data_IF_739047900466
#
_entry.id   IF_739047900466
#
_cell.length_a   1.000
_cell.length_b   1.000
_cell.length_c   1.000
_cell.angle_alpha   90.00
_cell.angle_beta   90.00
_cell.angle_gamma   90.00
#
_symmetry.space_group_name_H-M   'P 1'
#
loop_
_entity.id
_entity.type
_entity.pdbx_description
1 polymer ?
#
# COMPACT_ATOMS: atom_id res chain seq x y z
N UNK A 1 -29.98 -14.65 -24.28
CA UNK A 1 -29.72 -15.04 -23.17
C UNK A 1 -28.16 -15.27 -23.81
N UNK A 2 -27.65 -14.12 -22.73
CA UNK A 2 -25.97 -14.38 -23.24
C UNK A 2 -24.73 -14.45 -22.26
N UNK A 3 -24.28 -15.37 -22.28
CA UNK A 3 -23.76 -16.24 -21.26
C UNK A 3 -22.15 -15.26 -21.11
N UNK A 4 -22.12 -14.53 -19.96
CA UNK A 4 -20.97 -14.01 -19.70
C UNK A 4 -19.81 -15.34 -19.18
N UNK A 5 -18.92 -15.99 -19.72
CA UNK A 5 -18.11 -16.68 -19.12
C UNK A 5 -17.04 -15.53 -18.14
N UNK A 6 -17.10 -15.71 -17.17
CA UNK A 6 -16.25 -14.89 -16.08
C UNK A 6 -15.56 -16.24 -16.36
N UNK A 7 -14.04 -15.82 -16.58
CA UNK A 7 -12.87 -16.81 -16.67
C UNK A 7 -12.62 -16.39 -15.27
N UNK A 8 -13.01 -17.41 -14.49
CA UNK A 8 -11.73 -17.61 -13.18
C UNK A 8 -9.87 -17.40 -13.63
N UNK A 9 -9.94 -16.42 -12.73
CA UNK A 9 -8.47 -16.49 -12.30
C UNK A 9 -7.51 -17.42 -11.85
N UNK A 10 -6.80 -18.32 -12.39
CA UNK A 10 -5.74 -19.11 -11.87
C UNK A 10 -4.83 -19.40 -10.76
N UNK A 11 -3.94 -17.56 -11.27
CA UNK A 11 -2.53 -17.78 -10.63
C UNK A 11 -3.52 -15.89 -10.21
N UNK A 12 -2.43 -16.25 -8.83
CA UNK A 12 -2.01 -15.13 -7.93
C UNK A 12 -1.60 -14.03 -8.11
N UNK A 13 -2.16 -12.85 -8.49
CA UNK A 13 -1.16 -11.30 -9.07
C UNK A 13 -0.89 -10.90 -8.24
N UNK A 14 0.40 -9.98 -7.86
CA UNK A 14 0.99 -9.15 -6.71
C UNK A 14 1.29 -7.61 -7.73
N UNK A 15 0.39 -6.89 -7.84
CA UNK A 15 0.50 -5.75 -8.78
C UNK A 15 1.47 -4.47 -7.84
N UNK A 16 2.59 -4.06 -8.11
CA UNK A 16 3.41 -3.02 -7.74
C UNK A 16 3.27 -1.92 -8.55
N UNK A 17 3.17 -0.77 -7.58
CA UNK A 17 2.98 0.48 -9.47
C UNK A 17 4.03 1.27 -8.52
N UNK A 18 4.96 1.29 -8.91
CA UNK A 18 5.77 2.39 -8.27
C UNK A 18 5.73 3.99 -8.93
N UNK A 19 5.57 4.48 -7.80
CA UNK A 19 5.00 6.06 -8.10
C UNK A 19 6.11 7.18 -7.78
N UNK A 20 5.85 8.56 -8.47
CA UNK A 20 6.80 9.61 -7.66
C UNK A 20 5.42 10.64 -7.84
N UNK A 21 5.01 11.12 -6.44
CA UNK A 21 3.97 11.87 -6.35
C UNK A 21 4.51 13.08 -6.01
N UNK A 22 5.36 13.73 -6.43
CA UNK A 22 6.11 14.99 -5.60
C UNK A 22 7.34 14.92 -6.29
N UNK A 23 7.86 16.41 -5.72
CA UNK A 23 9.53 16.33 -5.82
C UNK A 23 10.31 16.15 -5.10
N UNK A 24 10.03 17.04 -3.64
CA UNK A 24 10.82 17.00 -2.28
C UNK A 24 9.69 16.32 -1.19
N UNK A 25 8.08 16.67 -1.24
CA UNK A 25 7.04 16.32 -0.82
C UNK A 25 6.03 15.30 -1.51
N UNK A 26 5.12 14.36 -0.61
CA UNK A 26 3.93 14.22 -1.67
C UNK A 26 2.97 15.87 -1.74
N UNK A 27 2.53 16.14 -2.96
CA UNK A 27 1.48 17.07 -3.31
C UNK A 27 0.30 16.54 -2.80
N UNK A 28 -0.28 17.03 -1.98
CA UNK A 28 -1.95 17.35 -1.59
C UNK A 28 -2.60 17.02 -2.19
N UNK A 29 -2.63 17.26 -3.66
CA UNK A 29 -3.89 16.78 -4.50
C UNK A 29 -4.03 15.39 -4.76
N UNK A 30 -3.00 14.31 -4.30
CA UNK A 30 -2.59 13.00 -4.25
C UNK A 30 -3.72 12.16 -2.90
N UNK A 31 -3.58 13.19 -2.26
CA UNK A 31 -4.21 12.55 -0.91
C UNK A 31 -5.03 11.95 -0.88
N UNK A 32 -6.36 12.43 -1.47
CA UNK A 32 -7.66 11.71 -1.89
C UNK A 32 -7.53 10.60 -2.35
N UNK A 33 -6.47 10.79 -3.59
CA UNK A 33 -6.44 9.48 -4.73
C UNK A 33 -5.76 8.14 -3.54
N UNK A 34 -4.63 8.21 -2.92
CA UNK A 34 -4.18 7.72 -2.07
C UNK A 34 -5.30 6.80 -1.33
N UNK A 35 -6.45 7.54 -0.31
CA UNK A 35 -7.38 7.07 0.13
C UNK A 35 -8.13 5.98 -0.53
N UNK A 36 -8.39 6.41 -2.04
CA UNK A 36 -9.53 5.51 -2.56
C UNK A 36 -8.24 4.78 -3.20
N UNK A 37 -7.37 4.94 -3.46
CA UNK A 37 -6.41 3.63 -3.44
C UNK A 37 -6.59 2.30 -2.53
N UNK A 38 -6.66 2.79 -1.00
CA UNK A 38 -6.61 2.09 -0.09
C UNK A 38 -8.08 1.80 0.11
N UNK A 39 -8.87 2.00 0.13
CA UNK A 39 -10.10 1.43 -0.23
C UNK A 39 -10.89 0.20 -0.43
N UNK A 40 -9.41 -0.25 -2.19
CA UNK A 40 -9.55 -0.96 -2.71
C UNK A 40 -10.30 -2.64 -2.26
N UNK A 41 -10.45 -3.28 -2.47
CA UNK A 41 -10.74 -4.80 -1.87
C UNK A 41 -9.46 -5.97 -1.96
N UNK A 42 -8.50 -5.23 -3.25
CA UNK A 42 -7.29 -6.03 -3.34
C UNK A 42 -6.13 -5.20 -3.26
N UNK A 43 -6.18 -3.64 -2.40
CA UNK A 43 -5.40 -3.59 -2.11
C UNK A 43 -4.42 -4.27 -0.88
N UNK A 44 -2.77 -4.15 -1.09
CA UNK A 44 -2.29 -4.83 -0.39
C UNK A 44 -1.80 -3.25 0.35
N UNK A 45 -2.20 -2.40 0.07
CA UNK A 45 -1.44 -1.00 0.90
C UNK A 45 -0.36 -0.78 0.52
N UNK A 46 0.50 0.70 0.92
CA UNK A 46 1.65 1.17 -0.02
C UNK A 46 2.76 1.17 0.98
N UNK A 47 3.49 1.14 0.32
CA UNK A 47 5.33 0.88 0.77
C UNK A 47 5.81 2.33 0.52
N UNK A 48 6.25 2.73 1.46
CA UNK A 48 7.04 4.47 0.83
C UNK A 48 7.64 4.94 2.19
N UNK A 49 7.95 6.67 2.07
CA UNK A 49 8.56 7.02 3.29
C UNK A 49 9.37 7.97 2.98
N UNK A 50 10.56 8.46 3.91
CA UNK A 50 11.52 9.94 3.20
C UNK A 50 13.08 9.14 3.73
N UNK A 51 13.95 9.33 3.34
CA UNK A 51 15.53 8.75 3.95
C UNK A 51 15.66 8.80 4.70
N UNK A 52 16.06 7.12 5.47
CA UNK A 52 16.07 6.96 6.87
C UNK A 52 14.47 6.75 7.41
N UNK A 53 13.57 6.84 6.57
CA UNK A 53 12.22 6.62 7.80
C UNK A 53 11.06 5.93 6.28
N UNK A 54 11.38 4.97 6.05
CA UNK A 54 10.18 3.71 5.87
C UNK A 54 9.30 3.48 6.12
N UNK A 55 8.32 3.18 6.14
CA UNK A 55 6.53 2.87 6.36
C UNK A 55 5.99 2.22 5.20
N UNK A 56 5.13 1.42 5.71
CA UNK A 56 3.76 0.75 5.25
C UNK A 56 2.75 1.23 5.57
N UNK A 57 2.09 1.80 4.82
CA UNK A 57 0.68 2.25 5.27
C UNK A 57 -0.30 1.16 4.62
N UNK A 58 -1.05 0.88 5.56
CA UNK A 58 -2.42 0.21 5.70
C UNK A 58 -3.55 0.38 5.40
N UNK A 59 -3.90 1.56 5.61
CA UNK A 59 -4.88 2.49 5.66
C UNK A 59 -5.23 3.89 6.27
N UNK A 60 -5.87 4.20 6.49
CA UNK A 60 -6.05 5.38 7.23
C UNK A 60 -7.68 5.87 7.90
N UNK A 61 -7.50 6.53 8.80
CA UNK A 61 -8.52 7.26 9.58
C UNK A 61 -8.71 9.06 9.50
N UNK A 62 -10.38 9.27 9.44
CA UNK A 62 -9.80 10.87 8.49
C UNK A 62 -8.94 11.30 7.78
N UNK A 63 -8.38 12.09 8.52
CA UNK A 63 -7.39 12.88 7.50
C UNK A 63 -5.76 12.14 7.83
N UNK A 64 -5.65 10.85 8.66
CA UNK A 64 -4.47 10.31 9.00
C UNK A 64 -4.27 9.05 8.44
N UNK A 65 -3.06 8.80 7.89
CA UNK A 65 -2.39 7.57 7.55
C UNK A 65 -2.10 6.45 8.56
N UNK A 66 -2.22 5.28 8.38
CA UNK A 66 -2.17 4.27 9.43
C UNK A 66 -1.46 3.29 8.97
N UNK A 67 0.46 2.67 9.48
CA UNK A 67 1.06 2.60 8.96
C UNK A 67 2.14 1.52 10.16
N UNK A 68 2.94 1.32 9.63
CA UNK A 68 3.59 0.40 10.31
C UNK A 68 5.18 0.43 10.06
N UNK A 69 5.99 0.82 11.27
CA UNK A 69 6.96 1.41 11.36
C UNK A 69 8.13 0.05 11.95
N UNK A 70 9.18 -0.07 10.80
CA UNK A 70 10.00 -0.84 10.98
C UNK A 70 11.27 -0.48 11.82
N UNK A 71 11.28 0.86 12.22
CA UNK A 71 12.46 1.21 13.07
C UNK A 71 12.58 0.62 14.54
N UNK A 72 11.78 0.47 14.89
CA UNK A 72 11.78 -0.83 15.90
C UNK A 72 12.98 -2.24 15.77
N UNK A 73 14.58 -1.94 16.36
CA UNK A 73 14.75 -2.75 16.44
C UNK A 73 14.58 -3.99 17.38
N UNK A 74 14.40 -5.57 17.02
CA UNK A 74 14.01 -6.48 17.72
C UNK A 74 15.29 -7.62 17.94
N UNK A 75 15.57 -8.16 18.78
CA UNK A 75 16.64 -9.55 18.59
C UNK A 75 15.95 -10.26 17.93
N UNK A 76 16.86 -11.48 16.82
CA UNK A 76 16.52 -12.47 16.05
C UNK A 76 16.05 -13.39 16.88
N UNK A 77 15.09 -14.17 16.13
CA UNK A 77 14.29 -15.49 16.90
C UNK A 77 14.72 -16.63 16.33
N UNK A 78 15.44 -17.06 17.48
CA UNK A 78 15.84 -18.45 17.37
C UNK A 78 14.88 -19.44 16.79
N UNK A 79 14.94 -20.37 15.89
CA UNK A 79 13.70 -21.30 15.48
C UNK A 79 14.36 -22.98 15.38
N UNK A 80 15.37 -22.99 16.20
CA UNK A 80 16.57 -24.01 15.96
C UNK A 80 16.07 -24.49 17.38
#
# INVERSE_FOLDING_TARGET
>A
TTENHTKRWVTSALILVPLRLGLNELDLIYEDNLKEALKLSQTVGIIGGSPRHAVYIIGFQDDNFIDLDPHFIQTSVNVF
#
